data_IF_138617729102
#
_entry.id   IF_138617729102
#
_cell.length_a   1.000
_cell.length_b   1.000
_cell.length_c   1.000
_cell.angle_alpha   90.00
_cell.angle_beta   90.00
_cell.angle_gamma   90.00
#
_symmetry.space_group_name_H-M   'P 1'
#
loop_
_entity.id
_entity.type
_entity.pdbx_description
1 polymer ?
#
# COMPACT_ATOMS: atom_id res chain seq x y z
N UNK A 1 -7.67 -5.42 -4.77
CA UNK A 1 -9.15 -4.74 -5.42
C UNK A 1 -10.27 -5.20 -5.54
N UNK A 2 -11.28 -4.72 -4.53
CA UNK A 2 -12.62 -5.46 -4.77
C UNK A 2 -12.54 -6.88 -3.78
N UNK A 3 -13.47 -7.69 -3.96
CA UNK A 3 -13.63 -9.30 -3.36
C UNK A 3 -12.31 -10.06 -4.12
N UNK A 4 -12.24 -10.06 -5.54
CA UNK A 4 -11.67 -10.77 -6.03
C UNK A 4 -10.31 -10.33 -5.82
N UNK A 5 -9.32 -9.48 -5.15
CA UNK A 5 -8.18 -9.07 -4.77
C UNK A 5 -8.35 -9.54 -3.19
N UNK A 6 -9.33 -9.47 -2.83
CA UNK A 6 -9.58 -9.36 -1.04
C UNK A 6 -9.46 -11.04 -1.13
N UNK A 7 -9.79 -11.43 -1.44
CA UNK A 7 -9.69 -13.06 -1.06
C UNK A 7 -8.76 -13.70 -1.55
N UNK A 8 -7.93 -13.47 -2.49
CA UNK A 8 -6.30 -13.53 -2.80
C UNK A 8 -5.69 -13.46 -1.45
N UNK A 9 -5.60 -12.09 -1.27
CA UNK A 9 -4.85 -12.03 -0.28
C UNK A 9 -4.85 -12.51 1.23
N UNK A 10 -6.46 -12.59 1.63
CA UNK A 10 -6.81 -13.07 2.76
C UNK A 10 -6.70 -14.95 2.74
N UNK A 11 -6.58 -15.76 1.64
CA UNK A 11 -6.11 -16.86 1.35
C UNK A 11 -4.26 -17.51 1.45
N UNK A 12 -4.01 -16.05 0.61
CA UNK A 12 -2.08 -16.02 0.40
C UNK A 12 -0.91 -15.66 1.48
N UNK A 13 -2.03 -14.56 2.28
CA UNK A 13 -0.77 -14.27 3.32
C UNK A 13 -0.41 -14.98 4.30
N UNK A 14 -1.32 -16.06 4.96
CA UNK A 14 -0.92 -16.41 5.60
C UNK A 14 0.43 -17.79 5.44
N UNK A 15 -0.41 -18.11 3.81
CA UNK A 15 0.71 -18.84 3.15
C UNK A 15 2.43 -18.14 3.62
N UNK A 16 2.03 -17.51 2.53
CA UNK A 16 3.67 -16.43 2.75
C UNK A 16 3.94 -16.32 3.78
N UNK A 17 3.35 -15.89 4.44
CA UNK A 17 3.77 -15.46 6.12
C UNK A 17 4.89 -16.61 6.75
N UNK A 18 3.96 -17.99 6.53
CA UNK A 18 4.65 -19.03 7.16
C UNK A 18 6.12 -19.00 6.20
N UNK A 19 5.79 -19.50 4.65
CA UNK A 19 6.71 -20.06 4.43
C UNK A 19 7.49 -19.30 3.98
N UNK A 20 7.40 -17.74 3.23
CA UNK A 20 8.80 -16.86 3.62
C UNK A 20 9.53 -16.58 4.85
N UNK A 21 8.94 -17.25 6.00
CA UNK A 21 9.21 -16.38 7.50
C UNK A 21 9.08 -15.11 7.59
N UNK A 22 8.23 -14.38 7.10
CA UNK A 22 7.76 -13.00 6.94
C UNK A 22 7.35 -12.44 8.48
N UNK A 23 8.64 -10.91 8.88
CA UNK A 23 8.60 -10.96 10.14
C UNK A 23 7.21 -9.81 10.55
N UNK A 24 6.79 -9.30 9.07
CA UNK A 24 5.76 -8.42 9.14
C UNK A 24 4.94 -8.39 7.95
N UNK A 25 3.70 -8.15 7.77
CA UNK A 25 3.22 -8.12 6.38
C UNK A 25 2.56 -6.85 6.51
N UNK A 26 2.51 -5.55 5.69
CA UNK A 26 1.58 -4.61 5.35
C UNK A 26 0.74 -4.38 3.88
N UNK A 27 -0.68 -4.23 3.87
CA UNK A 27 -1.46 -4.74 2.93
C UNK A 27 -2.58 -2.97 2.86
N UNK A 28 -1.96 -2.51 1.40
CA UNK A 28 -3.07 -1.31 1.19
C UNK A 28 -4.04 -2.20 0.85
N UNK A 29 -5.45 -1.74 1.96
CA UNK A 29 -6.36 -1.79 2.08
C UNK A 29 -7.22 -0.93 1.72
N UNK A 30 -6.94 0.21 0.64
CA UNK A 30 -7.43 1.20 0.01
C UNK A 30 -9.21 0.86 -1.02
N UNK A 31 -9.04 -0.04 -1.50
CA UNK A 31 -10.39 -0.77 -2.68
C UNK A 31 -10.80 -2.37 -2.09
N UNK A 32 -10.69 -2.28 -0.72
CA UNK A 32 -11.03 -3.34 -0.80
C UNK A 32 -12.14 -3.67 -0.38
N UNK A 33 -13.53 -2.67 -0.33
CA UNK A 33 -14.42 -2.62 0.12
C UNK A 33 -15.43 -2.42 -1.74
N UNK A 34 -15.79 -3.29 -2.22
CA UNK A 34 -16.70 -2.81 -3.67
C UNK A 34 -15.92 -2.04 -4.89
N UNK A 35 -14.36 -2.32 -4.70
CA UNK A 35 -13.52 -1.29 -5.42
C UNK A 35 -13.22 0.05 -4.78
N UNK A 36 -14.24 0.71 -3.60
CA UNK A 36 -13.37 1.65 -2.90
C UNK A 36 -13.40 1.64 -1.42
N UNK A 37 -12.69 1.89 -0.61
CA UNK A 37 -12.47 2.18 0.80
C UNK A 37 -12.50 0.77 1.69
N UNK A 38 -12.52 0.72 2.47
CA UNK A 38 -12.23 -0.49 3.84
C UNK A 38 -13.07 -0.29 4.62
N UNK A 39 -13.62 -1.16 5.41
CA UNK A 39 -14.47 -1.13 6.41
C UNK A 39 -14.46 -2.23 7.55
N UNK A 40 -14.76 -2.29 8.57
CA UNK A 40 -14.61 -2.83 9.58
C UNK A 40 -14.28 -4.63 9.79
N UNK A 41 -15.15 -5.41 8.69
CA UNK A 41 -15.77 -6.55 8.34
C UNK A 41 -14.22 -6.65 7.46
N UNK A 42 -13.92 -6.36 6.86
CA UNK A 42 -12.49 -5.86 6.02
C UNK A 42 -11.22 -6.25 6.72
N UNK A 43 -11.22 -4.92 7.42
CA UNK A 43 -10.56 -4.77 8.86
C UNK A 43 -10.01 -5.82 9.18
N UNK A 44 -10.89 -6.50 10.19
CA UNK A 44 -10.96 -7.72 10.95
C UNK A 44 -10.24 -8.59 10.17
N UNK A 45 -10.35 -9.76 9.18
CA UNK A 45 -10.35 -10.38 8.36
C UNK A 45 -9.47 -10.18 8.08
N UNK A 46 -8.58 -8.76 7.24
CA UNK A 46 -6.98 -8.89 7.11
C UNK A 46 -6.58 -9.09 8.37
N UNK A 47 -6.60 -8.40 9.54
CA UNK A 47 -5.86 -8.63 10.50
C UNK A 47 -5.68 -9.94 10.45
N UNK A 48 -7.22 -10.38 11.37
CA UNK A 48 -6.98 -12.25 11.07
C UNK A 48 -6.38 -13.27 10.67
N UNK A 49 -5.72 -12.66 9.49
CA UNK A 49 -5.02 -13.46 7.92
C UNK A 49 -3.51 -12.97 8.19
N UNK A 50 -3.32 -12.39 9.25
CA UNK A 50 -1.84 -11.92 10.19
C UNK A 50 -1.37 -10.88 8.96
N UNK A 51 -1.95 -9.89 8.51
CA UNK A 51 -1.58 -8.61 8.31
C UNK A 51 -1.63 -8.07 9.36
N UNK A 52 -0.18 -7.29 9.61
CA UNK A 52 0.42 -6.45 10.96
C UNK A 52 0.00 -5.01 10.82
N UNK A 53 0.00 -4.65 9.18
CA UNK A 53 -0.78 -2.70 9.32
C UNK A 53 -1.62 -2.90 7.94
N UNK A 54 -2.25 -2.13 8.27
CA UNK A 54 -3.57 -1.56 6.67
C UNK A 54 -2.78 -0.11 6.51
N UNK A 55 -2.68 0.36 5.04
CA UNK A 55 -2.51 1.44 4.53
C UNK A 55 -3.85 1.18 3.87
N UNK A 56 -4.25 2.91 3.37
CA UNK A 56 -4.87 3.03 2.27
C UNK A 56 -4.23 4.53 1.68
N UNK A 57 -5.29 5.28 0.52
CA UNK A 57 -4.99 6.42 0.20
C UNK A 57 -5.95 7.39 0.09
N UNK A 58 -6.65 7.64 -1.23
CA UNK A 58 -7.41 9.03 -1.92
C UNK A 58 -8.94 8.66 -1.33
N UNK A 59 -9.14 6.83 -1.33
CA UNK A 59 -10.70 6.50 -0.55
C UNK A 59 -10.08 5.66 0.57
N UNK A 60 -9.93 6.24 1.61
CA UNK A 60 -9.92 5.44 2.80
C UNK A 60 -11.30 5.92 3.56
N UNK A 61 -11.72 6.91 2.89
CA UNK A 61 -13.59 7.23 3.66
C UNK A 61 -14.32 6.81 2.78
N UNK A 62 -14.55 6.41 1.99
CA UNK A 62 -15.28 6.00 0.68
C UNK A 62 -16.54 4.99 1.42
N UNK A 63 -16.15 3.88 1.91
CA UNK A 63 -16.87 3.29 2.53
C UNK A 63 -17.37 3.83 3.70
N UNK A 64 -18.99 3.87 3.20
CA UNK A 64 -20.33 4.74 3.68
C UNK A 64 -20.44 4.27 5.39
N UNK A 65 -20.52 5.36 6.15
CA UNK A 65 -20.90 4.92 8.09
C UNK A 65 -19.39 4.09 8.42
N UNK A 66 -18.12 3.80 8.01
CA UNK A 66 -16.90 2.93 8.53
C UNK A 66 -15.93 3.90 9.24
N UNK A 67 -16.33 5.35 9.14
CA UNK A 67 -14.79 6.36 9.34
C UNK A 67 -14.37 6.12 11.09
N UNK A 68 -15.58 5.35 11.86
CA UNK A 68 -15.19 5.37 13.14
C UNK A 68 -14.39 3.87 13.28
N UNK A 69 -14.15 3.31 11.87
CA UNK A 69 -12.96 1.55 11.76
C UNK A 69 -11.49 2.55 12.17
N UNK A 70 -11.40 3.76 11.73
CA UNK A 70 -9.54 3.75 11.68
C UNK A 70 -9.41 4.55 12.86
N UNK A 71 -10.11 4.77 14.03
CA UNK A 71 -9.83 4.87 15.38
C UNK A 71 -9.80 3.88 15.72
N UNK A 72 -10.71 2.54 15.95
CA UNK A 72 -10.67 1.42 16.29
C UNK A 72 -9.72 0.45 15.95
N UNK A 73 -8.91 0.90 15.24
CA UNK A 73 -8.03 0.26 14.89
C UNK A 73 -6.84 0.47 14.71
N UNK A 74 -5.68 0.50 16.03
CA UNK A 74 -4.30 1.10 15.86
C UNK A 74 -3.70 1.09 14.09
N UNK A 75 -3.66 -0.61 13.83
CA UNK A 75 -2.24 -0.65 12.52
C UNK A 75 -3.41 -0.13 11.46
N UNK A 76 -4.66 0.37 11.08
CA UNK A 76 -5.45 0.56 9.98
C UNK A 76 -4.99 2.22 9.79
N UNK A 77 -4.39 2.23 8.69
CA UNK A 77 -4.06 3.83 8.78
C UNK A 77 -4.38 4.75 7.37
N UNK A 78 -4.99 5.83 7.58
CA UNK A 78 -5.48 7.15 6.86
C UNK A 78 -3.99 7.64 6.23
N UNK A 79 -4.00 8.74 5.28
CA UNK A 79 -2.81 9.63 4.51
C UNK A 79 -2.22 9.97 5.75
N UNK A 80 -0.86 10.17 6.06
CA UNK A 80 -0.43 11.28 6.75
C UNK A 80 -0.49 12.54 6.98
N UNK A 81 -0.71 12.98 5.67
CA UNK A 81 -0.61 14.58 5.15
C UNK A 81 -2.14 14.99 5.15
N UNK A 82 -3.03 14.03 5.89
CA UNK A 82 -4.28 14.82 6.06
C UNK A 82 -4.36 15.84 6.77
N UNK A 83 -5.59 16.66 6.85
CA UNK A 83 -5.89 17.55 7.82
C UNK A 83 -6.02 17.36 9.18
N UNK A 84 -5.61 18.13 10.24
CA UNK A 84 -4.70 17.57 11.49
C UNK A 84 -6.24 16.98 12.20
N UNK A 85 -7.51 17.59 11.84
CA UNK A 85 -8.98 17.03 12.70
C UNK A 85 -9.15 15.74 12.19
N UNK A 86 -8.60 15.48 10.57
CA UNK A 86 -8.88 13.80 9.85
C UNK A 86 -9.44 12.93 11.05
N UNK A 87 -10.54 11.93 11.05
CA UNK A 87 -10.38 11.04 12.44
C UNK A 87 -8.96 9.72 11.78
N UNK A 88 -8.58 8.93 12.60
CA UNK A 88 -7.75 8.38 12.80
C UNK A 88 -5.64 8.39 12.64
N UNK A 89 -5.06 8.10 12.76
CA UNK A 89 -4.00 8.08 12.26
C UNK A 89 -2.95 7.59 10.83
N UNK A 90 -1.91 8.31 10.48
CA UNK A 90 -1.30 8.35 9.34
C UNK A 90 -0.19 7.44 9.52
N UNK A 91 0.27 6.66 10.88
CA UNK A 91 1.39 6.19 11.35
C UNK A 91 1.32 5.13 12.03
N UNK A 92 1.99 3.97 12.65
CA UNK A 92 2.05 3.18 13.57
C UNK A 92 2.77 2.73 13.65
N UNK A 93 3.78 2.09 14.54
CA UNK A 93 4.57 1.41 14.89
C UNK A 93 4.62 -0.15 15.69
N UNK A 94 4.46 -1.24 14.49
CA UNK A 94 4.36 -2.30 15.04
C UNK A 94 5.58 -3.27 15.32
N UNK A 95 5.34 -4.33 16.37
CA UNK A 95 6.56 -4.92 16.71
C UNK A 95 6.08 -6.77 16.05
N UNK A 96 7.36 -6.71 15.32
CA UNK A 96 7.48 -8.14 15.00
C UNK A 96 7.43 -9.34 16.36
N UNK A 97 7.41 -10.54 15.80
CA UNK A 97 7.23 -11.36 16.60
C UNK A 97 8.90 -11.85 17.70
N UNK A 98 9.84 -11.15 16.99
CA UNK A 98 11.35 -11.24 17.34
C UNK A 98 11.77 -9.35 18.26
N UNK A 99 10.36 -9.18 18.40
CA UNK A 99 10.79 -7.48 19.00
C UNK A 99 11.16 -6.61 17.79
N UNK A 100 11.48 -6.89 17.02
CA UNK A 100 11.87 -5.48 16.17
C UNK A 100 10.70 -4.57 16.00
N UNK A 101 11.47 -2.80 15.77
CA UNK A 101 9.82 -2.54 15.82
C UNK A 101 9.89 -1.74 14.12
N UNK A 102 8.97 -1.68 13.89
CA UNK A 102 8.77 -0.93 12.31
C UNK A 102 7.87 -0.11 11.97
N UNK A 103 8.47 0.99 11.91
CA UNK A 103 7.40 2.16 11.84
C UNK A 103 6.86 2.11 10.47
N UNK A 104 5.55 1.90 10.29
CA UNK A 104 4.56 1.85 9.14
C UNK A 104 4.24 3.16 9.02
N UNK A 105 4.31 4.21 7.33
CA UNK A 105 3.85 5.15 7.34
C UNK A 105 3.09 5.30 6.31
N UNK A 106 1.83 5.91 6.08
CA UNK A 106 1.31 6.18 4.87
C UNK A 106 0.88 7.80 4.72
N UNK A 107 2.01 8.41 4.26
CA UNK A 107 1.75 9.70 3.23
C UNK A 107 1.05 9.60 2.04
N UNK A 108 0.17 10.20 1.13
CA UNK A 108 -0.55 11.04 0.13
C UNK A 108 0.32 12.21 -0.70
N UNK A 109 0.08 11.47 -2.28
CA UNK A 109 0.76 12.80 -2.93
C UNK A 109 -0.47 13.71 -3.27
N UNK A 110 0.30 15.14 -3.82
CA UNK A 110 -0.20 15.91 -3.88
C UNK A 110 -0.89 16.40 -5.45
N UNK A 111 -0.04 15.88 -5.95
CA UNK A 111 -0.35 15.67 -7.94
C UNK A 111 -1.62 14.94 -8.21
N UNK A 112 -2.46 15.45 -8.85
CA UNK A 112 -3.77 14.64 -9.43
C UNK A 112 -4.21 14.06 -8.31
N UNK A 113 -4.04 14.20 -7.17
CA UNK A 113 -5.26 13.88 -5.57
C UNK A 113 -6.09 14.93 -5.27
N UNK A 114 -7.48 14.53 -5.84
CA UNK A 114 -8.81 15.44 -5.45
C UNK A 114 -8.91 16.27 -3.79
N UNK A 115 -8.05 15.08 -2.80
CA UNK A 115 -8.47 15.17 -1.93
C UNK A 115 -7.37 16.94 -1.27
N UNK A 116 -7.74 17.39 -0.32
CA UNK A 116 -6.97 18.94 0.42
C UNK A 116 -6.25 17.68 1.26
N UNK A 117 -4.61 18.27 0.63
CA UNK A 117 -3.60 17.69 1.72
C UNK A 117 -2.56 18.56 2.22
N UNK A 118 -1.58 18.55 3.35
CA UNK A 118 -0.30 19.55 3.31
C UNK A 118 0.59 18.19 2.53
N UNK A 119 1.56 19.26 2.26
CA UNK A 119 2.86 18.47 1.91
C UNK A 119 3.26 17.00 2.68
N UNK A 120 3.32 15.86 1.24
CA UNK A 120 3.67 14.68 1.87
C UNK A 120 5.43 14.88 2.55
N UNK A 121 6.02 15.80 1.85
CA UNK A 121 7.71 15.85 2.68
C UNK A 121 7.75 16.67 3.98
N UNK A 122 7.30 17.37 3.87
CA UNK A 122 6.92 18.08 5.11
C UNK A 122 6.58 17.07 6.26
N UNK A 123 5.44 16.56 5.79
CA UNK A 123 4.68 15.69 6.70
C UNK A 123 5.86 14.92 7.45
N UNK A 124 6.63 13.94 6.20
CA UNK A 124 8.07 13.07 6.68
C UNK A 124 8.98 13.54 7.34
N UNK A 125 9.36 14.71 6.97
CA UNK A 125 10.38 15.25 8.04
C UNK A 125 10.02 15.82 9.42
N UNK A 126 8.55 16.07 9.49
CA UNK A 126 8.00 16.24 10.84
C UNK A 126 8.11 14.87 11.93
N UNK A 127 7.88 13.69 11.10
CA UNK A 127 7.74 12.54 12.04
C UNK A 127 8.80 12.19 12.12
N UNK A 128 9.76 12.14 11.36
CA UNK A 128 11.15 11.64 11.60
C UNK A 128 12.03 12.23 12.78
N UNK A 129 11.54 13.71 12.77
CA UNK A 129 12.21 13.75 14.01
C UNK A 129 12.02 13.21 15.53
N UNK A 130 11.11 11.84 15.46
CA UNK A 130 10.88 11.78 16.69
C UNK A 130 11.12 10.08 16.42
N UNK A 131 11.38 9.40 15.05
CA UNK A 131 11.97 8.63 14.70
C UNK A 131 13.14 8.06 13.89
N UNK A 132 13.94 7.49 14.60
CA UNK A 132 15.39 7.20 13.52
C UNK A 132 15.86 5.97 13.34
N UNK A 133 15.88 5.54 12.22
CA UNK A 133 16.05 4.67 11.56
C UNK A 133 17.23 3.53 12.23
N UNK A 134 17.12 2.41 12.51
CA UNK A 134 18.41 1.86 13.53
C UNK A 134 18.48 2.37 14.79
N UNK A 135 17.95 3.43 15.14
CA UNK A 135 17.78 4.13 16.72
C UNK A 135 16.96 3.17 16.74
N UNK A 136 15.83 4.46 17.42
CA UNK A 136 14.06 3.77 18.20
C UNK A 136 13.67 3.09 17.24
N UNK A 137 13.71 2.61 16.42
CA UNK A 137 12.81 1.85 15.62
C UNK A 137 13.93 0.71 14.05
N UNK A 138 13.79 -0.20 14.21
CA UNK A 138 14.32 -1.14 13.24
C UNK A 138 14.56 -0.75 11.73
N UNK A 139 12.97 -0.55 11.68
CA UNK A 139 12.65 -0.03 10.37
C UNK A 139 11.61 0.52 10.15
N UNK A 140 11.75 1.34 8.97
CA UNK A 140 10.72 2.59 8.80
C UNK A 140 9.84 2.01 7.24
N UNK A 141 9.34 1.62 6.84
CA UNK A 141 8.60 1.68 5.69
C UNK A 141 7.32 2.60 5.37
N UNK A 142 7.55 3.19 4.05
CA UNK A 142 6.85 4.35 3.34
C UNK A 142 5.70 3.68 2.55
N UNK A 143 4.36 3.32 2.93
CA UNK A 143 3.76 3.12 1.38
C UNK A 143 3.31 4.93 0.92
N UNK A 144 3.78 5.37 -0.49
CA UNK A 144 3.86 6.60 -1.05
C UNK A 144 2.33 6.37 -1.66
N UNK A 145 1.23 6.43 -1.32
CA UNK A 145 -0.01 6.66 -2.73
C UNK A 145 -0.28 7.83 -3.25
N UNK A 146 0.01 7.68 -4.70
CA UNK A 146 0.48 8.63 -5.72
C UNK A 146 0.38 8.43 -6.45
N UNK A 147 -0.42 9.30 -7.80
CA UNK A 147 -0.66 9.08 -9.05
C UNK A 147 0.84 9.45 -10.28
N UNK A 148 1.55 10.35 -9.60
CA UNK A 148 2.67 11.13 -10.47
C UNK A 148 3.87 9.94 -10.50
N UNK A 149 4.41 9.60 -11.40
CA UNK A 149 5.98 8.72 -11.39
C UNK A 149 6.81 9.86 -10.63
N UNK A 150 7.16 11.12 -11.02
CA UNK A 150 7.72 12.55 -10.72
C UNK A 150 7.45 12.25 -8.91
N UNK A 151 6.60 12.50 -8.30
CA UNK A 151 6.55 12.78 -6.77
C UNK A 151 6.90 11.90 -6.31
N UNK A 152 6.25 10.67 -6.73
CA UNK A 152 7.19 9.07 -6.31
C UNK A 152 8.36 8.77 -5.71
N UNK A 153 8.97 9.20 -7.62
CA UNK A 153 10.65 9.12 -7.82
C UNK A 153 10.98 9.94 -6.58
N UNK A 154 10.70 11.36 -6.27
CA UNK A 154 11.12 12.56 -5.80
C UNK A 154 11.44 12.03 -4.04
N UNK A 155 10.51 11.31 -3.99
CA UNK A 155 9.87 10.96 -2.17
C UNK A 155 10.87 9.98 -2.07
N UNK A 156 11.24 9.11 -3.09
CA UNK A 156 12.41 8.03 -2.75
C UNK A 156 13.85 8.76 -2.82
N UNK A 157 14.05 9.87 -3.31
CA UNK A 157 15.42 10.56 -3.33
C UNK A 157 15.34 11.18 -2.15
N UNK A 158 14.56 11.87 -2.11
CA UNK A 158 14.24 12.62 -0.18
C UNK A 158 14.46 11.99 0.78
N UNK A 159 13.84 10.69 0.61
CA UNK A 159 14.08 9.93 1.97
C UNK A 159 15.41 8.57 1.89
N UNK A 160 15.84 9.09 0.75
CA UNK A 160 16.63 8.09 0.71
C UNK A 160 17.86 7.63 1.70
N UNK A 161 18.26 6.19 2.72
CA UNK A 161 19.24 6.07 3.99
C UNK A 161 18.65 6.76 5.18
N UNK A 162 17.60 7.38 5.11
CA UNK A 162 16.61 8.14 6.33
C UNK A 162 15.43 6.97 6.39
N UNK A 163 15.07 5.96 5.35
CA UNK A 163 13.85 5.21 5.69
C UNK A 163 14.43 3.72 5.14
N UNK A 164 13.91 2.89 5.50
CA UNK A 164 14.01 1.30 5.04
C UNK A 164 13.67 1.21 3.61
N UNK A 165 12.17 1.44 3.07
CA UNK A 165 12.00 1.33 2.32
C UNK A 165 10.61 2.52 1.24
N UNK A 166 10.41 3.02 0.39
CA UNK A 166 9.67 3.82 -0.11
C UNK A 166 8.73 2.84 -1.01
N UNK A 167 7.89 2.75 -0.81
CA UNK A 167 6.96 1.65 -2.10
C UNK A 167 5.90 2.99 -2.49
N UNK A 168 5.75 2.72 -3.70
CA UNK A 168 4.58 3.47 -4.38
C UNK A 168 3.54 2.31 -4.47
N UNK A 169 2.03 3.15 -4.45
CA UNK A 169 1.16 2.76 -4.63
C UNK A 169 -0.20 3.60 -5.57
N UNK A 170 -1.48 3.31 -5.77
CA UNK A 170 -2.39 4.01 -6.40
C UNK A 170 -2.80 3.57 -8.29
N UNK A 171 -1.90 3.47 -8.43
CA UNK A 171 -1.84 3.24 -10.04
C UNK A 171 -2.54 1.45 -10.34
N UNK A 172 -2.34 0.81 -9.98
CA UNK A 172 -3.06 -0.38 -10.24
C UNK A 172 -2.02 -1.28 -10.83
N UNK A 173 -1.02 -0.37 -11.55
CA UNK A 173 -0.07 -1.41 -12.39
C UNK A 173 0.99 -1.71 -11.11
N UNK A 174 1.60 -2.87 -11.51
CA UNK A 174 3.18 -2.64 -10.83
C UNK A 174 3.72 -2.28 -12.16
N UNK A 175 5.13 -1.55 -11.38
CA UNK A 175 6.60 -1.01 -11.87
C UNK A 175 7.48 -1.72 -12.19
N UNK A 176 8.76 -1.69 -12.87
CA UNK A 176 9.57 -2.52 -13.31
C UNK A 176 10.62 -2.05 -12.50
N UNK A 177 10.86 -0.79 -12.00
CA UNK A 177 11.63 -0.14 -11.15
C UNK A 177 12.41 -0.63 -9.61
N UNK A 178 12.03 -1.89 -9.42
CA UNK A 178 12.40 -2.13 -7.93
C UNK A 178 13.89 -2.37 -8.11
N UNK A 179 14.27 -1.34 -6.50
CA UNK A 179 15.65 -1.13 -6.49
C UNK A 179 15.67 -1.04 -5.00
N UNK A 180 17.20 -0.84 -4.69
CA UNK A 180 17.73 -0.16 -3.57
C UNK A 180 18.61 1.11 -4.11
N UNK A 181 18.02 2.30 -3.46
CA UNK A 181 18.73 3.73 -3.62
C UNK A 181 19.80 3.61 -2.77
N UNK A 182 21.13 4.37 -3.60
CA UNK A 182 22.55 4.25 -2.75
C UNK A 182 22.71 4.17 -1.62
N UNK A 183 21.77 5.26 -0.34
CA UNK A 183 21.73 5.02 0.29
C UNK A 183 20.99 4.09 1.85
N UNK A 184 20.48 3.08 0.82
CA UNK A 184 20.02 2.00 1.31
C UNK A 184 18.10 1.90 1.60
N UNK A 185 17.53 2.79 0.97
CA UNK A 185 16.31 2.62 0.49
C UNK A 185 15.74 1.64 -0.62
N UNK A 186 15.49 0.57 0.30
CA UNK A 186 14.25 0.30 -0.98
C UNK A 186 13.14 0.86 -1.72
N UNK A 187 13.02 1.14 -2.96
CA UNK A 187 11.84 1.75 -3.76
C UNK A 187 11.58 0.76 -5.39
N UNK A 188 10.03 1.42 -5.16
CA UNK A 188 9.60 0.64 -6.60
C UNK A 188 8.19 1.99 -6.59
N UNK A 189 8.32 2.52 -7.40
CA UNK A 189 6.93 2.87 -8.55
C UNK A 189 5.18 2.94 -7.73
N UNK A 190 5.15 1.83 -8.27
CA UNK A 190 3.66 1.36 -7.65
C UNK A 190 4.28 -0.12 -7.73
N UNK A 191 3.52 -1.04 -6.56
CA UNK A 191 3.17 -1.97 -6.06
C UNK A 191 3.01 -3.07 -7.08
N UNK A 192 1.26 -2.31 -7.74
CA UNK A 192 0.65 -2.97 -8.53
C UNK A 192 -0.78 -3.37 -7.31
N UNK A 193 -1.37 -3.77 -8.05
CA UNK A 193 -3.42 -4.57 -7.23
C UNK A 193 -2.95 -5.22 -6.94
N UNK A 194 -3.38 -6.23 -5.77
CA UNK A 194 -4.11 -7.17 -5.62
C UNK A 194 -5.62 -7.39 -6.69
N UNK A 195 -5.55 -8.46 -7.34
CA UNK A 195 -7.06 -8.13 -7.86
C UNK A 195 -6.77 -8.66 -9.73
N UNK A 196 -7.99 -8.73 -10.41
CA UNK A 196 -8.17 -9.27 -11.87
C UNK A 196 -7.30 -8.34 -12.59
N UNK A 197 -6.41 -8.80 -13.59
CA UNK A 197 -6.16 -7.76 -14.34
C UNK A 197 -6.59 -7.83 -15.74
N UNK A 198 -7.57 -8.99 -16.41
CA UNK A 198 -8.48 -8.82 -17.19
C UNK A 198 -8.94 -7.82 -16.67
N UNK A 199 -9.09 -6.43 -16.83
CA UNK A 199 -10.09 -5.58 -16.47
C UNK A 199 -9.30 -4.31 -16.88
N UNK A 200 -9.99 -2.87 -16.44
CA UNK A 200 -9.19 -1.59 -16.28
C UNK A 200 -8.95 -1.55 -15.22
N UNK A 201 -7.97 -1.59 -14.39
CA UNK A 201 -7.70 -1.11 -13.32
C UNK A 201 -8.00 -1.37 -12.08
N UNK A 202 -8.38 -3.25 -12.36
CA UNK A 202 -9.30 -3.92 -11.11
C UNK A 202 -11.40 -3.75 -11.67
N UNK A 203 -11.41 -2.67 -12.62
CA UNK A 203 -13.22 -2.66 -13.15
C UNK A 203 -13.50 -3.23 -13.97
N UNK A 204 -14.37 -3.93 -14.73
CA UNK A 204 -15.48 -4.48 -15.28
C UNK A 204 -14.69 -2.96 -16.51
N UNK A 205 -14.16 -3.71 -17.75
CA UNK A 205 -13.51 -3.27 -18.93
C UNK A 205 -14.32 -2.62 -19.71
N UNK A 206 -15.40 -3.21 -20.08
CA UNK A 206 -17.27 -2.70 -20.62
C UNK A 206 -17.24 -1.16 -20.76
N UNK A 207 -17.36 -1.25 -19.56
CA UNK A 207 -17.71 0.15 -18.74
C UNK A 207 -16.73 1.17 -18.90
N UNK A 208 -15.61 0.99 -18.26
CA UNK A 208 -14.37 1.47 -18.45
C UNK A 208 -14.05 2.07 -19.63
N UNK A 209 -13.99 1.22 -21.06
CA UNK A 209 -13.94 2.19 -22.52
C UNK A 209 -15.35 2.44 -22.94
N UNK A 210 -16.54 2.04 -22.58
CA UNK A 210 -17.09 3.04 -22.50
C UNK A 210 -17.04 4.69 -22.38
N UNK A 211 -16.23 4.63 -21.46
CA UNK A 211 -16.40 6.21 -20.46
C UNK A 211 -15.40 7.27 -21.76
N UNK A 212 -14.40 6.56 -22.50
CA UNK A 212 -13.44 6.68 -23.12
C UNK A 212 -13.85 6.75 -24.80
N UNK A 213 -14.75 6.17 -24.95
CA UNK A 213 -15.45 5.83 -26.57
C UNK A 213 -16.86 6.99 -27.15
N UNK A 214 -17.62 7.12 -25.73
CA UNK A 214 -18.20 7.84 -25.38
C UNK A 214 -18.87 8.86 -24.77
N UNK A 215 -19.55 10.16 -25.36
CA UNK A 215 -19.66 11.21 -24.83
C UNK A 215 -20.70 11.48 -23.77
N UNK A 216 -21.93 10.14 -23.71
CA UNK A 216 -22.78 10.01 -22.88
C UNK A 216 -22.79 8.70 -22.77
N UNK A 217 -23.03 8.24 -21.35
CA UNK A 217 -22.76 6.80 -20.90
C UNK A 217 -24.28 7.07 -19.53
N UNK A 218 -25.79 6.16 -19.64
CA UNK A 218 -26.33 6.40 -18.98
C UNK A 218 -26.31 5.73 -17.55
N UNK A 219 -25.38 5.02 -16.90
CA UNK A 219 -24.56 4.64 -15.89
C UNK A 219 -23.33 4.66 -15.83
N UNK A 220 -22.69 5.55 -15.37
CA UNK A 220 -21.77 5.46 -14.59
C UNK A 220 -20.82 4.60 -13.39
N UNK A 221 -21.87 3.75 -13.04
CA UNK A 221 -21.35 2.78 -11.65
C UNK A 221 -20.02 1.66 -12.65
N UNK A 222 -18.97 1.90 -11.85
CA UNK A 222 -18.03 1.14 -12.23
C UNK A 222 -17.69 0.11 -11.27
N UNK A 223 -18.00 -0.95 -11.66
CA UNK A 223 -17.99 -2.41 -10.55
C UNK A 223 -16.47 -3.39 -10.70
N UNK A 224 -16.07 -3.80 -9.87
CA UNK A 224 -14.67 -4.62 -9.68
C UNK A 224 -15.21 -5.65 -10.70
N UNK A 225 -13.85 -6.12 -11.43
CA UNK A 225 -13.67 -7.25 -12.03
C UNK A 225 -13.95 -8.46 -11.17
N UNK A 226 -14.33 -9.47 -11.23
CA UNK A 226 -14.67 -10.43 -10.72
C UNK A 226 -13.55 -12.07 -10.78
N UNK A 227 -13.23 -11.76 -11.94
CA UNK A 227 -12.27 -12.94 -12.66
C UNK A 227 -10.76 -13.36 -11.42
N UNK A 228 -10.27 -13.78 -11.74
CA UNK A 228 -9.12 -14.51 -11.02
C UNK A 228 -8.38 -13.68 -10.45
N UNK A 229 -7.34 -13.25 -9.33
CA UNK A 229 -6.73 -12.45 -9.05
C UNK A 229 -5.17 -13.05 -9.80
N UNK A 230 -4.39 -11.48 -9.20
CA UNK A 230 -2.63 -11.71 -9.35
C UNK A 230 -2.72 -10.66 -8.32
N UNK A 231 -1.83 -11.21 -7.38
CA UNK A 231 -1.09 -10.80 -6.08
C UNK A 231 -0.41 -9.40 -6.47
N UNK A 232 -0.07 -8.61 -6.25
CA UNK A 232 1.40 -7.71 -6.63
C UNK A 232 1.61 -7.05 -4.84
N UNK A 233 2.47 -7.27 -4.75
CA UNK A 233 3.52 -6.42 -3.85
C UNK A 233 5.33 -6.47 -4.02
N UNK A 234 6.03 -6.15 -2.72
CA UNK A 234 7.36 -6.06 -2.47
C UNK A 234 7.85 -7.14 -1.82
N UNK A 235 9.04 -7.97 -1.91
CA UNK A 235 9.40 -8.39 -0.43
C UNK A 235 10.57 -7.47 -0.63
N UNK A 236 10.91 -7.66 0.98
CA UNK A 236 11.72 -6.92 1.74
C UNK A 236 12.83 -7.34 2.53
N UNK A 237 14.00 -7.18 2.63
CA UNK A 237 14.99 -7.82 3.76
C UNK A 237 15.57 -6.40 3.93
N UNK A 238 15.35 -6.73 5.42
CA UNK A 238 16.22 -5.10 6.27
C UNK A 238 17.43 -5.57 7.18
N UNK A 239 18.28 -5.21 7.07
CA UNK A 239 19.23 -5.31 8.23
C UNK A 239 19.21 -4.76 9.44
N UNK A 240 19.31 -5.63 10.41
CA UNK A 240 18.47 -5.55 12.06
C UNK A 240 18.74 -4.67 12.55
N UNK A 241 20.70 -3.45 12.12
CA UNK A 241 20.99 -2.97 12.68
C UNK A 241 21.33 -1.45 12.34
N UNK A 242 21.38 -1.41 11.06
CA UNK A 242 20.90 -0.14 9.94
C UNK A 242 20.04 0.16 9.74
N UNK A 243 19.28 -0.59 9.77
CA UNK A 243 17.52 -0.36 9.25
C UNK A 243 17.44 0.01 7.33
N UNK A 244 18.55 -0.30 6.94
CA UNK A 244 19.42 -0.73 5.56
C UNK A 244 18.03 -1.30 4.74
N UNK A 245 17.75 -1.42 3.49
CA UNK A 245 17.56 -2.74 2.69
C UNK A 245 18.44 -3.05 2.48
N UNK A 246 18.85 -4.45 2.29
CA UNK A 246 19.78 -5.42 2.02
C UNK A 246 19.02 -6.28 0.55
N UNK A 247 17.60 -6.30 0.24
CA UNK A 247 17.20 -7.10 -0.64
C UNK A 247 15.79 -6.34 -1.04
N UNK A 248 15.60 -6.22 -1.96
CA UNK A 248 14.17 -5.58 -2.41
C UNK A 248 13.82 -6.45 -3.86
N UNK A 249 12.70 -7.00 -4.39
CA UNK A 249 12.19 -7.69 -5.28
C UNK A 249 10.54 -7.61 -5.40
N UNK A 250 9.81 -7.11 -6.38
CA UNK A 250 8.85 -7.02 -7.19
C UNK A 250 8.30 -8.62 -6.86
N UNK A 251 6.72 -8.92 -6.40
CA UNK A 251 6.56 -9.92 -6.23
C UNK A 251 5.07 -9.73 -7.27
N UNK A 252 4.89 -11.07 -8.13
CA UNK A 252 3.78 -10.96 -8.70
C UNK A 252 3.39 -12.46 -8.99
N UNK A 253 1.87 -12.98 -8.56
CA UNK A 253 1.70 -14.12 -8.54
C UNK A 253 0.01 -14.36 -8.62
N UNK A 254 -0.11 -15.12 -10.08
CA UNK A 254 -1.57 -15.18 -10.42
C UNK A 254 -1.51 -15.71 -11.85
N UNK A 255 -2.89 -15.67 -12.59
CA UNK A 255 -2.53 -16.38 -13.81
C UNK A 255 -2.61 -15.00 -15.42
N UNK A 256 -2.45 -13.72 -14.74
CA UNK A 256 -2.41 -12.74 -15.83
C UNK A 256 -1.31 -12.12 -15.91
N UNK A 257 -0.32 -12.05 -14.97
CA UNK A 257 1.13 -11.31 -15.01
C UNK A 257 1.96 -12.06 -15.18
N UNK A 258 3.43 -12.10 -15.94
CA UNK A 258 4.75 -12.91 -15.51
C UNK A 258 5.09 -12.80 -14.12
N UNK A 259 4.81 -14.34 -13.60
CA UNK A 259 5.04 -14.52 -12.04
C UNK A 259 6.58 -14.46 -11.78
N UNK A 260 6.39 -13.69 -10.79
CA UNK A 260 8.18 -13.06 -9.92
C UNK A 260 7.58 -13.30 -8.47
N UNK A 261 8.64 -14.32 -8.04
CA UNK A 261 8.31 -14.55 -6.47
C UNK A 261 10.39 -14.08 -5.84
N UNK A 262 10.20 -14.16 -4.40
CA UNK A 262 11.91 -14.08 -4.04
C UNK A 262 12.63 -15.18 -3.74
N UNK A 263 11.75 -16.26 -3.92
CA UNK A 263 12.13 -17.86 -3.72
C UNK A 263 12.06 -18.50 -4.64
N UNK A 264 11.80 -18.10 -5.98
CA UNK A 264 11.16 -19.05 -7.24
C UNK A 264 12.54 -19.55 -8.38
#
# INVERSE_FOLDING_TARGET
MGQSGRDAVLKQVPIWKREWMLDAVIVNGENAVNGKGINREVTQKLLAAGVDAITTGNHAFDAKGEVGCFESFPTLLRPLNFLPRTPGRGHCVITTPKGQKILVVNPIAQLFMSQQVNSPFYAMDDLLKQYTLGGNVNAIFVDFHTEATSEIQSMGWYLDGRVSAVIGTHTHAPTADTAILPGGTAFQSDAGMCGDYRSVLGVEHTRAVESFTNNYIADRKMEPAKGPATLCGVYLEIDDKTGKATRAEAVRSGPHLHNTLPFA
#
